data_IF_391012884487
#
_entry.id   IF_391012884487
#
_cell.length_a   1.000
_cell.length_b   1.000
_cell.length_c   1.000
_cell.angle_alpha   90.00
_cell.angle_beta   90.00
_cell.angle_gamma   90.00
#
_symmetry.space_group_name_H-M   'P 1'
#
loop_
_entity.id
_entity.type
_entity.pdbx_description
1 polymer ?
#
# COMPACT_ATOMS: atom_id res chain seq x y z
N UNK A 1 -13.03 -22.62 -26.47
CA UNK A 1 -13.57 -22.04 -25.73
C UNK A 1 -12.58 -21.83 -23.72
N UNK A 2 -12.16 -23.21 -23.68
CA UNK A 2 -10.97 -23.13 -22.30
C UNK A 2 -10.15 -22.60 -22.62
N UNK A 3 -9.44 -21.63 -22.99
CA UNK A 3 -8.08 -20.85 -22.87
C UNK A 3 -8.11 -19.36 -22.67
N UNK A 4 -9.33 -18.95 -22.58
CA UNK A 4 -9.63 -17.33 -22.45
C UNK A 4 -9.13 -17.41 -21.07
N UNK A 5 -9.82 -18.31 -20.22
CA UNK A 5 -9.83 -17.93 -19.05
C UNK A 5 -8.39 -18.76 -17.68
N UNK A 6 -7.63 -19.56 -18.38
CA UNK A 6 -6.23 -19.43 -18.20
C UNK A 6 -5.52 -18.12 -18.78
N UNK A 7 -5.67 -17.63 -19.80
CA UNK A 7 -5.07 -16.19 -20.24
C UNK A 7 -5.20 -15.58 -19.36
N UNK A 8 -6.52 -15.28 -18.46
CA UNK A 8 -6.64 -13.96 -17.62
C UNK A 8 -5.98 -14.75 -16.15
N UNK A 9 -5.39 -15.69 -16.12
CA UNK A 9 -5.09 -16.56 -14.59
C UNK A 9 -3.53 -15.85 -14.41
N UNK A 10 -2.82 -15.91 -15.47
CA UNK A 10 -1.45 -15.48 -15.77
C UNK A 10 -0.73 -14.13 -15.94
N UNK A 11 -1.51 -13.28 -16.71
CA UNK A 11 -1.39 -12.52 -17.23
C UNK A 11 -1.30 -11.15 -15.76
N UNK A 12 0.25 -10.96 -16.02
CA UNK A 12 0.00 -10.30 -14.34
C UNK A 12 -0.34 -8.38 -15.28
N UNK A 13 -0.76 -7.98 -16.11
CA UNK A 13 -1.39 -6.40 -16.49
C UNK A 13 -3.16 -6.95 -16.70
N UNK A 14 -3.40 -8.44 -16.35
CA UNK A 14 -4.73 -8.52 -16.26
C UNK A 14 -5.00 -8.66 -14.67
N UNK A 15 -3.82 -8.93 -13.96
CA UNK A 15 -4.59 -8.55 -12.29
C UNK A 15 -4.29 -7.60 -12.20
N UNK A 16 -3.47 -6.71 -12.42
CA UNK A 16 -3.14 -5.44 -12.44
C UNK A 16 -4.71 -4.46 -12.48
N UNK A 17 -5.38 -4.70 -13.61
CA UNK A 17 -6.89 -4.32 -13.99
C UNK A 17 -7.47 -4.96 -13.09
N UNK A 18 -7.66 -6.34 -12.68
CA UNK A 18 -8.67 -6.77 -11.85
C UNK A 18 -8.94 -6.19 -10.41
N UNK A 19 -7.27 -5.55 -10.13
CA UNK A 19 -7.17 -4.92 -8.74
C UNK A 19 -8.02 -3.59 -9.02
N UNK A 20 -7.45 -2.86 -9.99
CA UNK A 20 -8.21 -1.38 -9.99
C UNK A 20 -9.26 -1.03 -10.37
N UNK A 21 -10.32 -2.36 -11.06
CA UNK A 21 -11.57 -2.42 -11.51
C UNK A 21 -12.34 -2.56 -9.93
N UNK A 22 -11.50 -3.23 -8.76
CA UNK A 22 -12.61 -3.74 -7.96
C UNK A 22 -13.48 -2.64 -7.23
N UNK A 23 -14.64 -2.67 -6.87
CA UNK A 23 -15.71 -1.99 -5.87
C UNK A 23 -15.55 -1.95 -4.38
N UNK A 24 -14.98 -3.38 -4.59
CA UNK A 24 -14.77 -3.90 -2.57
C UNK A 24 -13.64 -4.29 -2.25
N UNK A 25 -13.24 -3.66 -1.27
CA UNK A 25 -12.28 -4.28 -0.30
C UNK A 25 -11.83 -5.28 -0.05
N UNK A 26 -13.07 -5.79 -0.17
CA UNK A 26 -13.01 -7.71 0.06
C UNK A 26 -13.42 -8.26 -0.63
N UNK A 27 -12.58 -8.41 -2.12
CA UNK A 27 -12.31 -8.58 -3.21
C UNK A 27 -10.69 -8.77 -2.92
N UNK A 28 -10.56 -7.79 -2.93
CA UNK A 28 -8.78 -7.73 -2.67
C UNK A 28 -8.08 -8.61 -1.72
N UNK A 29 -8.84 -8.61 -0.49
CA UNK A 29 -8.72 -9.97 0.57
C UNK A 29 -8.54 -11.80 0.00
N UNK A 30 -9.87 -11.65 -0.47
CA UNK A 30 -10.09 -12.53 -1.46
C UNK A 30 -9.11 -13.53 -2.72
N UNK A 31 -8.59 -12.25 -3.28
CA UNK A 31 -7.76 -12.54 -4.39
C UNK A 31 -6.35 -12.08 -3.98
N UNK A 32 -5.56 -11.72 -2.79
CA UNK A 32 -4.17 -11.56 -2.18
C UNK A 32 -3.25 -12.56 -2.43
N UNK A 33 -3.78 -13.83 -2.81
CA UNK A 33 -2.78 -14.83 -3.15
C UNK A 33 -2.68 -14.93 -4.40
N UNK A 34 -3.12 -14.54 -4.93
CA UNK A 34 -3.02 -14.79 -6.66
C UNK A 34 -1.88 -14.03 -7.19
N UNK A 35 -0.65 -13.05 -6.53
CA UNK A 35 0.92 -12.62 -6.97
C UNK A 35 1.93 -13.32 -7.47
N UNK A 36 1.88 -15.21 -6.11
CA UNK A 36 2.05 -15.98 -6.34
C UNK A 36 2.22 -16.60 -7.90
N UNK A 37 1.00 -17.04 -8.12
CA UNK A 37 0.82 -17.35 -9.34
C UNK A 37 1.17 -16.78 -10.80
N UNK A 38 0.76 -15.49 -11.08
CA UNK A 38 1.58 -14.30 -11.90
C UNK A 38 3.04 -14.56 -11.57
N UNK A 39 3.53 -14.44 -10.64
CA UNK A 39 5.17 -14.66 -10.11
C UNK A 39 5.44 -15.97 -11.23
N UNK A 40 4.84 -17.21 -10.97
CA UNK A 40 5.38 -18.29 -11.48
C UNK A 40 5.18 -18.41 -12.83
N UNK A 41 4.20 -18.34 -13.22
CA UNK A 41 4.18 -17.81 -14.70
C UNK A 41 5.48 -17.04 -15.33
N UNK A 42 5.71 -15.95 -15.08
CA UNK A 42 7.21 -15.22 -15.42
C UNK A 42 8.13 -15.92 -15.30
N UNK A 43 8.50 -16.79 -14.24
CA UNK A 43 9.60 -17.65 -14.11
C UNK A 43 9.96 -18.91 -15.31
N UNK A 44 8.63 -19.33 -15.37
CA UNK A 44 8.19 -20.52 -16.68
C UNK A 44 8.49 -19.62 -17.86
N UNK A 45 8.19 -18.58 -18.01
CA UNK A 45 8.79 -17.72 -19.31
C UNK A 45 10.02 -17.53 -19.63
N UNK A 46 10.85 -17.76 -18.44
CA UNK A 46 12.22 -17.44 -18.43
C UNK A 46 12.72 -15.69 -17.88
N UNK A 47 11.53 -15.37 -17.71
CA UNK A 47 11.42 -13.53 -16.98
C UNK A 47 12.90 -13.56 -16.00
N UNK A 48 14.04 -12.91 -16.14
CA UNK A 48 14.78 -12.81 -15.34
C UNK A 48 14.96 -12.10 -14.03
N UNK A 49 15.17 -12.07 -13.13
CA UNK A 49 14.92 -12.13 -11.55
C UNK A 49 14.35 -10.29 -10.92
N UNK A 50 15.11 -9.30 -12.28
CA UNK A 50 14.70 -8.35 -11.78
C UNK A 50 13.65 -7.55 -12.56
N UNK A 51 13.17 -8.32 -13.90
CA UNK A 51 11.68 -8.19 -14.24
C UNK A 51 11.06 -8.66 -13.27
N UNK A 52 10.99 -9.70 -12.78
CA UNK A 52 9.87 -10.77 -11.19
C UNK A 52 9.90 -9.75 -10.71
N UNK A 53 11.12 -9.20 -9.47
CA UNK A 53 10.82 -8.37 -8.85
C UNK A 53 10.43 -6.81 -8.89
N UNK A 54 10.73 -6.40 -10.04
CA UNK A 54 9.68 -5.21 -10.48
C UNK A 54 8.03 -5.57 -10.61
N UNK A 55 7.81 -6.55 -11.37
CA UNK A 55 6.60 -6.47 -11.07
C UNK A 55 5.50 -7.48 -10.01
N UNK A 56 6.50 -7.74 -9.35
CA UNK A 56 6.06 -7.81 -7.68
C UNK A 56 5.52 -6.57 -7.57
N UNK A 57 6.47 -5.95 -7.15
CA UNK A 57 6.58 -4.43 -6.52
C UNK A 57 5.23 -3.52 -6.90
N UNK A 58 5.20 -3.57 -8.35
CA UNK A 58 3.69 -3.17 -9.10
C UNK A 58 2.51 -3.78 -8.88
N UNK A 59 2.05 -5.17 -8.86
CA UNK A 59 1.28 -5.35 -7.98
C UNK A 59 1.19 -5.29 -7.02
N UNK A 60 1.66 -5.53 -5.76
CA UNK A 60 1.36 -5.02 -4.74
C UNK A 60 1.23 -3.38 -4.23
N UNK A 61 2.25 -2.66 -5.34
CA UNK A 61 1.69 -1.07 -5.25
C UNK A 61 0.38 -0.89 -5.47
N UNK A 62 0.13 -1.64 -6.61
CA UNK A 62 -1.15 -1.10 -7.29
C UNK A 62 -2.32 -1.76 -6.06
N UNK A 63 -2.39 -2.67 -5.40
CA UNK A 63 -3.23 -3.21 -4.31
C UNK A 63 -3.44 -2.34 -3.19
N UNK A 64 -2.40 -2.19 -2.41
CA UNK A 64 -1.67 -1.37 -1.28
C UNK A 64 -2.43 0.48 -1.80
N UNK A 65 -2.32 0.66 -2.66
CA UNK A 65 -3.11 1.94 -3.45
C UNK A 65 -4.53 1.92 -3.63
N UNK A 66 -4.77 0.66 -3.81
CA UNK A 66 -6.11 0.65 -4.08
C UNK A 66 -6.81 0.42 -2.56
N UNK A 67 -6.21 -0.20 -1.71
CA UNK A 67 -6.59 0.04 -0.47
C UNK A 67 -6.87 1.20 0.08
N UNK A 68 -5.84 1.78 0.33
CA UNK A 68 -5.99 3.29 0.26
C UNK A 68 -6.86 4.38 -0.02
N UNK A 69 -7.00 4.31 -1.13
CA UNK A 69 -7.86 5.13 -2.24
C UNK A 69 -9.63 4.62 -1.63
N UNK A 70 -9.80 3.27 -1.47
CA UNK A 70 -11.08 3.07 -1.28
C UNK A 70 -11.02 3.65 0.15
N UNK A 71 -10.35 3.09 0.98
CA UNK A 71 -10.75 4.14 2.46
C UNK A 71 -10.75 5.47 2.60
N UNK A 72 -9.60 6.44 1.87
CA UNK A 72 -10.02 7.96 1.82
C UNK A 72 -11.54 7.97 1.27
N UNK A 73 -12.14 7.32 0.05
CA UNK A 73 -13.25 7.33 -0.19
C UNK A 73 -14.08 6.96 0.54
N UNK A 74 -14.80 6.46 1.37
CA UNK A 74 -15.31 5.88 2.65
C UNK A 74 -15.14 6.46 3.91
N UNK A 75 -14.36 6.97 4.28
CA UNK A 75 -14.04 8.12 5.18
C UNK A 75 -14.43 9.08 5.04
N UNK A 76 -14.30 9.45 3.29
CA UNK A 76 -14.38 10.92 3.34
C UNK A 76 -12.98 11.89 3.18
N UNK A 77 -13.01 12.44 2.25
CA UNK A 77 -11.52 13.11 2.04
C UNK A 77 -11.37 13.68 3.26
N UNK A 78 -9.93 13.62 3.62
CA UNK A 78 -9.68 14.46 4.88
C UNK A 78 -9.42 16.11 4.25
N UNK A 79 -9.29 16.90 5.58
CA UNK A 79 -9.60 18.49 5.52
C UNK A 79 -7.96 19.20 5.07
N UNK A 80 -7.12 18.32 5.41
CA UNK A 80 -6.05 18.70 5.14
C UNK A 80 -5.13 17.42 4.49
N UNK A 81 -4.36 18.14 3.19
CA UNK A 81 -3.69 17.34 2.46
C UNK A 81 -2.45 16.15 3.27
N UNK A 82 -2.73 15.01 2.32
CA UNK A 82 -1.47 14.14 3.22
C UNK A 82 -1.06 13.10 1.83
N UNK A 83 0.47 13.01 2.27
CA UNK A 83 1.30 12.21 1.36
C UNK A 83 1.33 10.98 1.95
N UNK A 84 1.23 9.84 1.27
CA UNK A 84 1.30 8.33 1.91
C UNK A 84 2.59 8.11 1.59
N UNK A 85 3.44 7.23 2.38
CA UNK A 85 4.80 7.03 1.45
C UNK A 85 5.61 5.33 2.23
N UNK A 86 5.89 5.11 1.52
CA UNK A 86 6.70 3.89 1.24
C UNK A 86 7.34 3.79 2.11
N UNK A 87 8.41 2.85 3.07
CA UNK A 87 9.58 2.76 3.34
C UNK A 87 9.98 1.56 3.22
N UNK A 88 11.48 1.03 3.82
CA UNK A 88 12.12 -0.17 3.49
C UNK A 88 12.30 -0.43 2.14
N UNK A 89 11.95 -2.26 2.12
CA UNK A 89 12.02 -2.70 0.87
C UNK A 89 10.33 -1.92 -0.24
N UNK A 90 9.65 -1.57 0.46
CA UNK A 90 8.69 -1.05 -0.27
C UNK A 90 9.17 0.02 -1.18
N UNK A 91 9.77 1.29 -0.32
CA UNK A 91 9.81 2.31 -0.83
C UNK A 91 11.41 2.34 -1.62
N UNK A 92 12.44 0.98 -1.36
CA UNK A 92 13.12 1.02 -2.66
C UNK A 92 12.93 0.35 -4.10
N UNK A 93 11.41 -0.37 -4.21
CA UNK A 93 11.21 -1.48 -5.30
C UNK A 93 11.58 -2.61 -4.74
N UNK A 94 12.75 -2.97 -3.62
CA UNK A 94 13.23 -4.12 -3.68
C UNK A 94 12.75 -5.18 -3.53
N UNK A 95 10.84 -5.78 -3.76
CA UNK A 95 9.95 -6.36 -2.61
C UNK A 95 10.22 -7.97 -3.21
N UNK A 96 10.15 -8.53 -2.22
CA UNK A 96 10.04 -10.02 -2.93
C UNK A 96 8.63 -10.68 -2.38
N UNK A 97 8.33 -11.40 -2.72
CA UNK A 97 6.76 -12.76 -2.74
C UNK A 97 5.94 -12.32 -1.54
N UNK A 98 6.98 -12.69 -0.04
CA UNK A 98 6.89 -12.10 1.14
C UNK A 98 7.47 -10.44 1.34
N UNK A 99 6.33 -9.63 1.68
CA UNK A 99 6.45 -8.04 2.58
C UNK A 99 5.94 -8.29 3.58
N UNK A 100 6.82 -7.24 4.40
CA UNK A 100 5.55 -6.50 5.69
C UNK A 100 5.28 -5.40 4.91
N UNK A 101 4.81 -4.46 5.75
CA UNK A 101 3.95 -2.94 5.20
C UNK A 101 5.26 -2.00 6.24
N UNK A 102 6.11 -1.48 5.51
CA UNK A 102 6.63 0.25 6.11
C UNK A 102 6.31 0.82 5.75
N UNK A 103 5.58 2.02 6.07
CA UNK A 103 4.66 3.19 5.86
C UNK A 103 4.78 4.05 6.70
N UNK A 104 4.63 5.11 6.63
CA UNK A 104 4.64 6.49 7.20
C UNK A 104 3.30 7.82 6.33
N UNK A 105 3.44 8.72 6.69
CA UNK A 105 2.68 10.10 6.26
C UNK A 105 2.97 11.22 6.44
N UNK A 106 2.88 12.02 5.24
CA UNK A 106 3.49 13.20 5.62
C UNK A 106 2.15 14.29 5.73
N UNK A 107 2.05 15.18 6.42
CA UNK A 107 0.68 15.73 6.82
C UNK A 107 0.96 17.00 6.83
N UNK A 108 0.11 17.83 5.63
CA UNK A 108 0.55 19.16 5.44
C UNK A 108 0.41 19.98 6.49
N UNK A 109 1.14 21.12 7.14
CA UNK A 109 1.14 22.00 8.48
C UNK A 109 -0.27 22.46 8.16
N UNK A 110 -0.88 22.89 9.22
CA UNK A 110 -1.91 23.77 9.36
C UNK A 110 -1.83 24.34 10.73
N UNK A 111 -2.19 26.07 10.72
CA UNK A 111 -2.12 26.83 11.76
C UNK A 111 -3.09 27.22 12.36
N UNK A 112 -4.30 26.66 12.15
CA UNK A 112 -5.70 26.76 12.33
C UNK A 112 -5.70 25.30 13.66
N UNK A 113 -5.62 25.79 15.26
CA UNK A 113 -5.44 24.54 16.34
C UNK A 113 -6.75 23.64 15.89
N UNK A 114 -7.84 24.21 15.47
CA UNK A 114 -9.09 23.50 15.49
C UNK A 114 -8.96 21.97 14.60
N UNK A 115 -8.74 22.79 13.05
CA UNK A 115 -8.66 22.08 12.20
C UNK A 115 -6.97 21.05 12.16
N UNK A 116 -5.99 21.46 12.43
CA UNK A 116 -4.72 20.23 12.84
C UNK A 116 -5.13 19.33 14.31
N UNK A 117 -6.33 20.02 15.38
CA UNK A 117 -6.47 18.70 16.13
C UNK A 117 -7.37 17.89 15.45
N UNK A 118 -8.44 18.13 14.77
CA UNK A 118 -9.68 17.08 13.41
C UNK A 118 -8.15 16.22 12.53
N UNK A 119 -7.64 17.00 12.14
CA UNK A 119 -6.53 16.02 11.38
C UNK A 119 -6.00 15.02 12.52
N UNK A 120 -5.44 15.39 13.76
CA UNK A 120 -4.63 14.35 14.16
C UNK A 120 -5.63 13.12 13.99
N UNK A 121 -7.05 13.11 14.39
CA UNK A 121 -8.19 12.05 15.14
C UNK A 121 -8.36 11.76 13.56
N UNK A 122 -8.38 12.44 12.60
CA UNK A 122 -8.69 11.68 10.76
C UNK A 122 -7.46 10.65 10.79
N UNK A 123 -6.60 10.84 10.54
CA UNK A 123 -5.22 10.45 10.42
C UNK A 123 -4.99 9.21 11.29
N UNK A 124 -5.24 9.22 12.53
CA UNK A 124 -5.38 7.94 13.14
C UNK A 124 -6.24 6.75 13.32
N UNK A 125 -7.45 7.65 12.51
CA UNK A 125 -8.56 6.76 12.51
C UNK A 125 -7.84 5.99 10.95
N UNK A 126 -7.80 6.87 10.01
CA UNK A 126 -7.57 6.58 8.41
C UNK A 126 -6.44 5.42 8.90
N UNK A 127 -5.37 5.79 9.14
CA UNK A 127 -4.39 4.71 9.25
C UNK A 127 -4.19 3.50 9.72
N UNK A 128 -5.09 3.92 11.25
CA UNK A 128 -5.20 2.17 11.53
C UNK A 128 -6.15 1.40 10.81
N UNK A 129 -6.84 2.11 10.29
CA UNK A 129 -7.78 1.41 9.57
C UNK A 129 -7.00 0.63 8.20
N UNK A 130 -6.05 1.44 7.21
CA UNK A 130 -5.29 1.07 6.32
C UNK A 130 -4.65 0.05 6.75
N UNK A 131 -3.86 0.07 7.32
CA UNK A 131 -3.17 -1.07 8.74
C UNK A 131 -4.35 -2.28 9.01
N UNK A 132 -5.02 -2.59 9.10
CA UNK A 132 -5.91 -3.43 9.22
C UNK A 132 -6.52 -4.42 8.31
N UNK A 133 -6.61 -3.30 7.48
CA UNK A 133 -6.99 -3.67 5.69
C UNK A 133 -5.96 -4.36 5.02
N UNK A 134 -4.73 -3.97 5.30
CA UNK A 134 -3.30 -4.21 4.37
C UNK A 134 -2.99 -5.86 4.93
N UNK A 135 -3.26 -5.89 6.16
CA UNK A 135 -3.03 -7.13 7.19
C UNK A 135 -4.15 -8.28 6.74
N UNK A 136 -5.39 -8.22 6.54
CA UNK A 136 -6.55 -9.14 5.39
C UNK A 136 -6.11 -9.13 4.38
N UNK A 137 -5.03 -8.67 3.74
CA UNK A 137 -4.82 -8.27 2.13
C UNK A 137 -3.66 -8.68 2.07
N UNK A 138 -2.92 -9.68 3.48
CA UNK A 138 -1.83 -10.14 3.34
C UNK A 138 -0.28 -9.91 3.48
N UNK A 139 -0.25 -8.51 4.09
CA UNK A 139 0.44 -7.25 4.08
C UNK A 139 0.78 -7.64 6.07
N UNK A 140 1.62 -8.31 6.27
CA UNK A 140 1.83 -8.17 7.91
C UNK A 140 2.30 -6.87 8.21
N UNK A 141 2.31 -6.65 9.11
CA UNK A 141 2.41 -5.09 10.22
C UNK A 141 4.04 -5.23 10.19
N UNK A 142 4.83 -4.70 10.04
CA UNK A 142 6.56 -4.19 10.18
C UNK A 142 7.01 -4.72 11.68
N UNK A 143 7.54 -5.65 11.72
CA UNK A 143 7.95 -6.16 13.05
C UNK A 143 8.99 -4.79 13.85
N UNK A 144 9.30 -3.84 13.16
CA UNK A 144 10.12 -3.01 13.80
C UNK A 144 9.15 -1.63 14.23
N UNK A 145 7.33 -1.75 14.18
CA UNK A 145 6.50 -0.94 14.24
C UNK A 145 6.96 0.25 13.33
N UNK A 146 7.65 0.38 11.93
CA UNK A 146 7.53 1.39 11.06
C UNK A 146 6.40 1.56 10.51
N UNK A 147 5.52 2.20 11.04
CA UNK A 147 3.79 2.05 10.70
C UNK A 147 3.37 3.49 10.92
N UNK A 148 2.36 3.78 9.71
CA UNK A 148 1.75 5.17 9.91
C UNK A 148 0.21 5.23 10.90
N UNK A 149 0.16 3.99 11.79
CA UNK A 149 -0.41 3.85 12.56
C UNK A 149 0.06 4.17 13.97
N UNK A 150 1.40 4.70 13.98
CA UNK A 150 2.06 4.72 14.96
C UNK A 150 2.38 6.21 14.72
N UNK A 151 1.88 7.25 16.23
CA UNK A 151 2.04 8.52 15.59
C UNK A 151 3.52 9.16 15.35
N UNK A 152 4.48 8.44 15.72
CA UNK A 152 6.02 8.73 15.53
C UNK A 152 6.43 8.71 13.83
N UNK A 153 5.20 8.21 12.81
CA UNK A 153 5.68 8.22 11.76
C UNK A 153 4.43 8.75 10.72
N UNK A 154 3.67 10.05 11.89
CA UNK A 154 2.57 10.64 11.66
C UNK A 154 2.97 12.00 11.79
N UNK A 155 3.78 12.70 10.37
CA UNK A 155 4.48 13.50 10.66
C UNK A 155 3.84 14.93 9.84
N UNK A 156 4.36 16.13 10.09
CA UNK A 156 4.56 17.14 9.16
C UNK A 156 5.58 17.32 8.71
N UNK A 157 5.65 17.82 7.17
CA UNK A 157 6.95 17.78 6.53
C UNK A 157 7.95 18.73 7.34
N UNK A 158 7.35 20.08 8.23
CA UNK A 158 8.65 20.45 9.03
C UNK A 158 9.22 19.10 9.82
N UNK A 159 8.52 18.72 10.27
CA UNK A 159 8.81 17.47 10.98
C UNK A 159 9.55 15.89 10.90
N UNK A 160 9.07 15.94 9.71
CA UNK A 160 9.81 14.85 9.04
C UNK A 160 11.58 15.73 8.61
N UNK A 161 11.64 16.95 7.94
CA UNK A 161 12.89 17.61 7.84
C UNK A 161 13.62 17.33 9.50
N UNK A 162 13.07 18.15 10.30
CA UNK A 162 13.72 17.45 11.94
C UNK A 162 14.63 16.38 11.95
N UNK A 163 13.67 15.33 11.98
CA UNK A 163 13.65 14.07 11.89
C UNK A 163 14.84 13.64 10.95
N UNK A 164 15.25 13.91 9.71
CA UNK A 164 16.34 13.34 8.76
C UNK A 164 17.52 14.61 8.94
N UNK A 165 17.70 15.34 9.98
CA UNK A 165 18.62 16.29 10.15
C UNK A 165 18.50 15.73 11.28
N UNK A 166 18.55 14.64 12.00
CA UNK A 166 19.26 14.24 13.19
C UNK A 166 19.39 12.57 13.33
N UNK A 167 19.36 12.09 12.10
CA UNK A 167 19.71 10.43 11.43
C UNK A 167 21.37 10.43 10.53
#
# INVERSE_FOLDING_TARGET
DQNIVVIQGTSSMALVWAIMAQPEIAWLYAHSHRPPHVIRSLVESGANAGHITSMITVINDCLRGKVIKMLLKSLGPPQVAVGWMMMGSDGRREQTVKTDQDNAISIRYVEDPVIARAAVVYFEAFTTRVIEHLVKAGFPPCPDGIMASNSKWRLTLSQWKETFERW
#
